data_IF_780853577876
#
_entry.id   IF_780853577876
#
_cell.length_a   1.000
_cell.length_b   1.000
_cell.length_c   1.000
_cell.angle_alpha   90.00
_cell.angle_beta   90.00
_cell.angle_gamma   90.00
#
_symmetry.space_group_name_H-M   'P 1'
#
loop_
_entity.id
_entity.type
_entity.pdbx_description
1 polymer ?
#
# COMPACT_ATOMS: atom_id res chain seq x y z
N UNK A 1 -19.32 -12.87 4.65
CA UNK A 1 -18.94 -12.39 3.35
C UNK A 1 -19.15 -14.10 2.48
N UNK A 2 -19.11 -14.45 1.05
CA UNK A 2 -19.00 -15.68 0.54
C UNK A 2 -17.72 -16.20 0.73
N UNK A 3 -17.76 -17.72 0.45
CA UNK A 3 -16.36 -18.45 0.99
C UNK A 3 -15.32 -17.77 0.00
N UNK A 4 -16.29 -17.84 -1.39
CA UNK A 4 -14.83 -17.61 -2.48
C UNK A 4 -14.35 -16.58 -2.57
N UNK A 5 -14.02 -15.68 -1.65
CA UNK A 5 -13.55 -14.44 -1.04
C UNK A 5 -12.51 -14.30 -0.56
N UNK A 6 -12.72 -15.50 1.35
CA UNK A 6 -11.84 -16.03 2.18
C UNK A 6 -10.52 -15.70 1.69
N UNK A 7 -10.01 -16.51 0.88
CA UNK A 7 -8.51 -16.43 0.75
C UNK A 7 -7.53 -15.11 0.20
N UNK A 8 -8.15 -14.07 -0.68
CA UNK A 8 -8.28 -13.14 -1.32
C UNK A 8 -8.39 -12.49 -0.32
N UNK A 9 -9.22 -11.83 0.92
CA UNK A 9 -9.13 -11.60 1.89
C UNK A 9 -8.41 -11.53 2.91
N UNK A 10 -7.83 -12.54 3.47
CA UNK A 10 -7.20 -13.37 4.53
C UNK A 10 -5.15 -12.77 3.66
N UNK A 11 -5.47 -13.08 2.53
CA UNK A 11 -4.13 -12.13 1.94
C UNK A 11 -3.98 -11.08 1.82
N UNK A 12 -5.07 -10.01 1.76
CA UNK A 12 -5.03 -8.53 2.12
C UNK A 12 -4.95 -8.34 3.85
N UNK A 13 -5.58 -9.20 4.31
CA UNK A 13 -4.90 -8.66 5.99
C UNK A 13 -4.19 -9.06 6.24
N UNK A 14 -2.90 -10.64 5.45
CA UNK A 14 -1.96 -10.93 6.13
C UNK A 14 -0.74 -9.87 5.34
N UNK A 15 -0.96 -9.06 4.41
CA UNK A 15 0.29 -7.81 4.01
C UNK A 15 -0.20 -7.04 4.77
N UNK A 16 -1.44 -6.69 5.47
CA UNK A 16 -1.54 -5.20 6.31
C UNK A 16 -0.69 -5.62 7.33
N UNK A 17 -1.13 -7.19 8.15
CA UNK A 17 -0.83 -7.51 9.59
C UNK A 17 1.01 -7.68 9.61
N UNK A 18 1.33 -7.49 8.50
CA UNK A 18 2.88 -7.47 8.69
C UNK A 18 3.23 -5.98 8.53
N UNK A 19 2.90 -5.11 7.64
CA UNK A 19 2.77 -3.32 7.96
C UNK A 19 2.53 -3.25 9.78
N UNK A 20 1.64 -3.62 10.21
CA UNK A 20 1.19 -3.39 11.70
C UNK A 20 2.12 -3.45 12.71
N UNK A 21 2.85 -5.27 12.12
CA UNK A 21 3.86 -5.26 13.07
C UNK A 21 5.25 -4.60 13.18
N UNK A 22 5.16 -3.80 12.04
CA UNK A 22 6.20 -3.04 11.71
C UNK A 22 5.93 -1.68 12.53
N UNK A 23 5.44 -1.14 12.92
CA UNK A 23 4.13 -0.04 13.55
C UNK A 23 4.68 -0.61 14.99
N UNK A 24 3.86 -1.62 15.46
CA UNK A 24 4.32 -2.04 16.83
C UNK A 24 5.58 -2.44 17.62
N UNK A 25 6.23 -2.81 16.27
CA UNK A 25 7.91 -3.31 16.94
C UNK A 25 8.57 -2.30 16.66
N UNK A 26 8.94 -0.99 15.75
CA UNK A 26 9.06 -0.15 15.55
C UNK A 26 9.10 0.46 16.86
N UNK A 27 7.86 1.07 17.39
CA UNK A 27 7.45 2.19 18.66
C UNK A 27 8.42 0.59 20.06
N UNK A 28 8.41 -0.23 19.94
CA UNK A 28 9.01 -0.76 21.24
C UNK A 28 10.66 -0.87 20.82
N UNK A 29 10.91 -0.85 20.02
CA UNK A 29 12.10 -0.98 19.63
C UNK A 29 13.02 0.56 19.53
N UNK A 30 12.10 1.64 19.83
CA UNK A 30 12.80 3.30 19.19
C UNK A 30 13.02 3.36 17.63
N UNK A 31 12.87 2.47 16.77
CA UNK A 31 12.66 3.04 15.43
C UNK A 31 12.60 4.12 14.53
N UNK A 32 11.42 4.91 15.16
CA UNK A 32 10.90 5.59 15.16
C UNK A 32 11.76 7.20 15.69
N UNK A 33 12.43 6.78 17.03
CA UNK A 33 13.30 8.16 17.35
C UNK A 33 14.31 8.13 16.60
N UNK A 34 15.11 9.48 16.58
CA UNK A 34 16.45 9.65 15.81
C UNK A 34 16.99 10.42 17.29
N UNK A 35 18.28 9.55 17.29
CA UNK A 35 19.44 10.08 18.45
C UNK A 35 20.19 11.02 17.90
N UNK A 36 20.05 12.31 18.62
CA UNK A 36 21.26 13.43 18.49
C UNK A 36 22.30 13.47 19.39
N UNK A 37 23.51 13.52 18.77
CA UNK A 37 24.72 13.44 19.65
C UNK A 37 25.09 14.85 19.40
N UNK A 38 25.09 15.64 20.87
CA UNK A 38 25.42 17.04 20.87
C UNK A 38 26.98 17.24 22.18
N UNK A 39 27.36 18.21 21.33
CA UNK A 39 29.18 18.20 22.08
C UNK A 39 28.65 19.45 23.46
N UNK A 40 29.24 19.13 24.57
CA UNK A 40 29.08 20.13 25.76
C UNK A 40 28.21 21.64 25.76
N UNK A 41 29.44 21.77 24.30
CA UNK A 41 28.88 23.41 24.25
C UNK A 41 27.13 23.26 23.62
N UNK A 42 26.76 22.29 22.32
CA UNK A 42 25.57 22.06 22.08
C UNK A 42 24.52 21.68 23.03
N UNK A 43 25.05 21.05 24.35
CA UNK A 43 24.08 20.74 25.30
C UNK A 43 23.47 21.69 26.16
N UNK A 44 24.47 23.11 26.81
CA UNK A 44 24.00 23.98 26.88
C UNK A 44 23.30 24.77 26.06
N UNK A 45 23.60 24.97 25.19
CA UNK A 45 22.73 25.94 24.44
C UNK A 45 21.40 25.53 23.68
N UNK A 46 21.40 23.92 23.87
CA UNK A 46 20.29 23.48 23.86
C UNK A 46 18.91 23.23 24.95
N UNK A 47 19.35 23.47 25.78
CA UNK A 47 18.81 23.67 27.66
C UNK A 47 18.45 25.07 27.57
N UNK A 48 18.96 26.38 26.86
CA UNK A 48 19.00 27.56 27.32
C UNK A 48 17.79 28.05 26.09
N UNK A 49 17.33 27.01 24.59
CA UNK A 49 17.11 27.42 23.95
C UNK A 49 15.24 27.13 24.29
N UNK A 50 14.62 28.27 24.02
CA UNK A 50 13.02 28.17 24.11
C UNK A 50 12.53 27.97 22.83
N UNK A 51 12.90 27.63 22.37
CA UNK A 51 12.28 26.73 20.53
C UNK A 51 11.89 25.78 20.67
N UNK A 52 11.51 25.45 19.25
CA UNK A 52 11.14 23.80 18.90
C UNK A 52 12.39 23.09 18.44
N UNK A 53 12.40 21.98 18.96
CA UNK A 53 14.06 21.42 18.70
C UNK A 53 14.07 21.26 17.41
N UNK A 54 13.10 21.13 16.20
CA UNK A 54 13.08 20.89 14.64
C UNK A 54 14.27 22.59 14.54
N UNK A 55 13.56 23.65 15.15
CA UNK A 55 14.43 24.58 14.71
C UNK A 55 15.67 24.82 15.14
N UNK A 56 15.91 24.26 15.84
CA UNK A 56 16.96 24.38 16.79
C UNK A 56 18.09 23.61 15.86
N UNK A 57 17.53 22.08 15.08
CA UNK A 57 18.30 21.36 14.81
C UNK A 57 18.78 22.29 12.99
N UNK A 58 17.78 22.76 12.36
CA UNK A 58 18.15 23.75 11.40
C UNK A 58 19.22 24.60 11.73
N UNK A 59 18.80 25.23 12.32
CA UNK A 59 19.83 26.42 13.13
C UNK A 59 20.92 26.49 13.14
N UNK A 60 21.58 25.24 13.75
CA UNK A 60 22.65 24.55 13.85
C UNK A 60 23.40 23.56 12.79
N UNK A 61 22.78 23.47 11.64
CA UNK A 61 23.24 23.07 10.59
C UNK A 61 23.14 21.33 10.11
N UNK A 62 22.52 20.87 11.35
CA UNK A 62 22.36 19.77 11.63
C UNK A 62 21.11 18.97 10.89
N UNK A 63 21.34 19.13 9.38
CA UNK A 63 20.30 18.85 8.20
C UNK A 63 19.93 17.48 8.21
N UNK A 64 20.97 16.78 8.63
CA UNK A 64 20.77 15.21 8.40
C UNK A 64 19.91 14.78 9.74
N UNK A 65 20.22 15.14 11.04
CA UNK A 65 19.40 14.73 11.73
C UNK A 65 18.20 15.41 11.69
N UNK A 66 17.64 16.52 11.25
CA UNK A 66 16.52 17.17 10.97
C UNK A 66 15.39 16.41 10.20
N UNK A 67 15.88 16.20 8.96
CA UNK A 67 15.57 15.12 8.20
C UNK A 67 15.17 13.94 8.51
N UNK A 68 16.35 13.25 9.50
CA UNK A 68 16.02 12.12 9.97
C UNK A 68 14.71 11.78 10.75
N UNK A 69 14.53 13.17 11.46
CA UNK A 69 13.83 12.93 12.44
C UNK A 69 12.36 13.10 11.92
N UNK A 70 11.83 14.08 10.77
CA UNK A 70 11.12 14.45 9.91
C UNK A 70 10.38 12.95 9.28
N UNK A 71 11.47 12.47 8.60
CA UNK A 71 11.31 11.52 7.82
C UNK A 71 10.36 10.20 8.26
N UNK A 72 11.33 9.26 9.76
CA UNK A 72 11.02 8.75 10.56
C UNK A 72 9.71 8.92 11.25
N UNK A 73 9.04 10.45 11.67
CA UNK A 73 7.66 10.95 12.43
C UNK A 73 6.75 10.86 11.32
N UNK A 74 6.83 10.97 9.96
CA UNK A 74 5.74 10.66 8.88
C UNK A 74 5.80 9.53 8.18
N UNK A 75 6.77 8.40 8.31
CA UNK A 75 6.71 7.17 7.90
C UNK A 75 5.82 6.68 8.75
N UNK A 76 5.80 6.84 10.49
CA UNK A 76 5.19 6.43 11.25
C UNK A 76 3.27 6.69 11.36
N UNK A 77 3.62 8.29 11.43
CA UNK A 77 2.22 8.72 11.14
C UNK A 77 1.54 8.30 9.85
N UNK A 78 2.17 8.40 8.83
CA UNK A 78 1.27 8.14 7.35
C UNK A 78 1.15 6.56 7.13
N UNK A 79 2.01 5.78 7.75
CA UNK A 79 1.50 4.20 7.49
C UNK A 79 0.34 4.37 8.26
N UNK A 80 0.46 4.19 9.95
CA UNK A 80 -0.59 4.30 10.64
C UNK A 80 -2.23 4.35 10.19
N UNK A 81 -1.88 5.65 9.49
CA UNK A 81 -3.28 6.47 8.91
C UNK A 81 -3.47 5.41 7.90
N UNK A 82 -2.53 4.75 6.90
CA UNK A 82 -2.97 3.92 5.73
C UNK A 82 -3.62 3.16 6.59
N UNK A 83 -2.74 2.23 7.59
CA UNK A 83 -3.29 0.53 7.95
C UNK A 83 -4.86 0.81 8.60
N UNK A 84 -5.12 2.18 9.37
CA UNK A 84 -6.42 1.90 10.20
C UNK A 84 -7.66 1.97 8.71
N UNK A 85 -7.33 2.80 8.21
CA UNK A 85 -8.62 2.89 6.41
C UNK A 85 -8.46 1.44 5.62
N UNK A 86 -7.05 0.59 5.86
CA UNK A 86 -7.16 -0.50 5.30
C UNK A 86 -7.93 -1.34 5.75
N UNK A 87 -7.60 -1.39 7.30
CA UNK A 87 -8.16 -2.41 8.05
C UNK A 87 -9.99 -2.60 8.31
N UNK A 88 -10.23 -1.16 8.31
CA UNK A 88 -11.67 -1.01 8.28
C UNK A 88 -12.39 -1.39 7.13
N UNK A 89 -11.47 -0.76 5.86
CA UNK A 89 -12.70 -1.53 4.61
C UNK A 89 -12.47 -2.95 4.51
N UNK A 90 -11.33 -3.63 4.80
CA UNK A 90 -11.87 -4.78 5.14
C UNK A 90 -12.60 -5.37 5.75
N UNK A 91 -12.57 -5.06 7.13
CA UNK A 91 -13.79 -5.28 8.39
C UNK A 91 -14.85 -4.90 7.59
N UNK A 92 -15.28 -3.65 6.59
CA UNK A 92 -16.97 -3.46 6.26
C UNK A 92 -16.96 -4.41 5.14
N UNK A 93 -16.21 -4.67 4.13
CA UNK A 93 -16.14 -5.91 3.66
C UNK A 93 -16.61 -7.46 3.68
N UNK A 94 -15.86 -7.48 5.15
CA UNK A 94 -16.08 -8.91 5.75
C UNK A 94 -17.80 -8.79 6.34
N UNK A 95 -18.18 -7.77 6.36
CA UNK A 95 -19.56 -7.43 7.40
C UNK A 95 -20.86 -7.40 6.16
N UNK A 96 -20.15 -6.93 4.98
CA UNK A 96 -21.23 -7.20 4.00
C UNK A 96 -21.60 -5.25 3.47
N UNK A 97 -20.88 -4.32 4.17
CA UNK A 97 -20.86 -3.18 4.12
C UNK A 97 -19.63 -2.26 2.81
N UNK A 98 -19.82 -3.13 1.67
CA UNK A 98 -19.30 -2.39 0.56
C UNK A 98 -19.17 -1.22 0.19
N UNK A 99 -20.32 -0.28 0.36
CA UNK A 99 -19.94 1.36 -0.13
C UNK A 99 -19.11 1.66 1.33
N UNK A 100 -18.84 1.36 2.42
CA UNK A 100 -18.17 2.08 3.14
C UNK A 100 -16.84 1.81 3.09
N UNK A 101 -16.52 0.36 2.95
CA UNK A 101 -15.22 -0.12 2.38
C UNK A 101 -14.37 0.26 1.45
N UNK A 102 -15.36 0.94 0.23
CA UNK A 102 -14.72 1.73 -1.19
C UNK A 102 -14.81 2.95 -0.84
N UNK A 103 -15.41 3.56 0.42
CA UNK A 103 -14.81 4.79 0.63
C UNK A 103 -13.82 4.98 1.81
N UNK A 104 -13.50 3.95 2.30
CA UNK A 104 -12.20 3.74 3.37
C UNK A 104 -11.01 3.71 2.24
N UNK A 105 -11.39 2.58 1.34
CA UNK A 105 -9.86 2.18 0.88
C UNK A 105 -9.45 3.23 -0.28
N UNK A 106 -9.79 4.34 -0.80
CA UNK A 106 -9.66 5.50 -1.56
C UNK A 106 -8.62 6.18 -1.14
N UNK A 107 -8.52 6.42 0.05
CA UNK A 107 -7.33 7.71 0.40
C UNK A 107 -6.05 6.30 1.15
N UNK A 108 -6.05 5.58 1.31
CA UNK A 108 -4.49 5.03 1.17
C UNK A 108 -3.89 4.64 -0.41
N UNK A 109 -5.08 4.04 -0.98
CA UNK A 109 -4.61 3.73 -2.27
C UNK A 109 -4.21 5.04 -3.51
N UNK A 110 -4.69 6.37 -3.27
CA UNK A 110 -4.61 7.32 -3.91
C UNK A 110 -3.99 8.39 -3.34
N UNK A 111 -3.85 8.51 -1.99
CA UNK A 111 -3.18 9.73 -1.14
C UNK A 111 -1.87 8.98 -0.23
N UNK A 112 -2.21 8.21 0.71
CA UNK A 112 -1.21 7.42 1.46
C UNK A 112 0.00 6.85 0.82
N UNK A 113 -0.55 6.33 -0.20
CA UNK A 113 0.62 5.66 -1.20
C UNK A 113 0.98 6.08 -2.03
N UNK A 114 0.42 7.58 -2.86
CA UNK A 114 1.16 8.32 -3.30
C UNK A 114 2.14 9.36 -2.81
N UNK A 115 2.00 9.63 -1.08
CA UNK A 115 2.65 10.44 -0.36
C UNK A 115 4.16 9.85 -0.43
N UNK A 116 3.86 7.96 0.53
CA UNK A 116 5.16 7.27 0.59
C UNK A 116 5.97 7.15 -1.12
N UNK A 117 5.41 7.17 -2.11
CA UNK A 117 6.28 7.05 -3.33
C UNK A 117 6.77 8.58 -3.50
N UNK A 118 6.31 9.31 -3.19
CA UNK A 118 6.91 10.52 -3.47
C UNK A 118 8.13 10.96 -2.48
N UNK A 119 8.08 10.13 -1.05
CA UNK A 119 9.28 9.85 0.30
C UNK A 119 10.33 9.14 -0.90
N UNK A 120 10.27 8.52 -2.01
CA UNK A 120 11.29 7.22 -2.46
C UNK A 120 12.00 8.43 -3.74
N UNK A 121 11.08 9.11 -4.21
CA UNK A 121 11.46 9.60 -5.99
C UNK A 121 12.10 10.86 -5.42
N UNK A 122 11.62 11.75 -4.34
CA UNK A 122 12.24 12.94 -4.08
C UNK A 122 13.09 13.39 -2.83
N UNK A 123 14.39 13.63 -3.21
CA UNK A 123 15.53 13.50 -2.25
C UNK A 123 15.34 14.98 -1.70
N UNK A 124 14.40 16.28 -2.21
CA UNK A 124 14.06 17.21 -1.21
C UNK A 124 12.55 17.30 -1.18
N UNK A 125 12.42 16.08 -0.82
CA UNK A 125 11.11 15.80 -0.22
C UNK A 125 11.05 16.55 1.22
N UNK A 126 11.68 16.81 1.92
CA UNK A 126 11.67 17.36 3.31
C UNK A 126 11.05 18.90 3.23
N UNK A 127 12.39 19.79 1.84
CA UNK A 127 11.88 20.90 1.66
C UNK A 127 11.05 21.23 1.50
N UNK A 128 10.23 20.33 0.04
CA UNK A 128 8.55 20.47 -0.52
C UNK A 128 7.47 20.76 0.84
N UNK A 129 7.68 19.82 1.40
CA UNK A 129 6.89 19.12 2.56
C UNK A 129 7.08 20.23 3.94
N UNK A 130 7.92 21.07 4.15
CA UNK A 130 7.68 22.55 5.22
C UNK A 130 7.44 23.48 4.29
N UNK A 131 7.94 23.58 3.33
CA UNK A 131 7.75 25.02 2.25
C UNK A 131 6.38 24.78 1.46
N UNK A 132 5.87 24.04 1.01
CA UNK A 132 4.45 23.70 0.75
C UNK A 132 4.31 22.53 -0.06
N UNK A 133 3.36 22.00 1.01
CA UNK A 133 3.10 20.62 0.84
C UNK A 133 1.67 20.21 -0.02
N UNK A 134 1.20 21.18 -0.31
CA UNK A 134 0.43 20.86 -1.58
C UNK A 134 1.15 20.78 -2.54
N UNK A 135 2.28 20.72 -3.12
CA UNK A 135 2.97 19.89 -4.09
C UNK A 135 2.98 18.06 -3.85
N UNK A 136 3.04 17.79 -2.21
CA UNK A 136 2.96 16.42 -2.29
C UNK A 136 1.12 16.02 -2.39
N UNK A 137 0.63 16.51 -3.02
CA UNK A 137 -0.70 15.87 -3.65
C UNK A 137 -0.97 14.97 -4.56
N UNK A 138 -1.99 13.94 -4.91
CA UNK A 138 -1.45 12.52 -5.91
C UNK A 138 -2.01 13.72 -7.10
N UNK A 139 -3.29 14.78 -7.21
CA UNK A 139 -3.16 15.77 -8.51
C UNK A 139 -1.97 16.29 -9.36
N UNK A 140 -0.83 16.11 -8.26
CA UNK A 140 0.46 17.17 -9.27
C UNK A 140 1.29 15.47 -10.11
N UNK A 141 0.68 14.59 -9.51
CA UNK A 141 1.10 13.54 -10.62
C UNK A 141 0.95 13.92 -11.91
N UNK A 142 0.25 14.17 -12.15
CA UNK A 142 -0.80 14.22 -13.65
C UNK A 142 -1.84 13.21 -13.86
N UNK A 143 -1.94 12.85 -15.45
CA UNK A 143 -2.99 11.80 -15.84
C UNK A 143 -2.31 10.40 -15.72
N UNK A 144 -3.12 9.54 -16.14
CA UNK A 144 -2.29 8.03 -15.82
C UNK A 144 -0.83 7.76 -16.35
N UNK A 145 -0.48 9.04 -17.32
CA UNK A 145 0.84 8.58 -17.94
C UNK A 145 1.84 9.35 -17.29
N UNK A 146 1.56 10.23 -16.34
CA UNK A 146 2.52 10.95 -14.68
C UNK A 146 2.68 10.24 -13.86
N UNK A 147 1.70 9.47 -13.44
CA UNK A 147 1.46 7.98 -13.15
C UNK A 147 2.06 6.70 -12.65
N UNK A 148 2.21 6.56 -14.31
CA UNK A 148 2.82 5.51 -15.07
C UNK A 148 4.64 5.32 -14.63
N UNK A 149 4.98 6.80 -15.14
CA UNK A 149 6.49 7.58 -15.00
C UNK A 149 6.83 6.94 -13.91
N UNK A 150 6.21 7.66 -12.82
CA UNK A 150 6.34 7.83 -11.32
C UNK A 150 6.41 5.94 -10.80
N UNK A 151 5.74 5.28 -10.77
CA UNK A 151 5.25 4.12 -10.59
C UNK A 151 6.68 3.28 -11.13
N UNK A 152 6.76 3.16 -12.31
CA UNK A 152 8.22 2.44 -13.41
C UNK A 152 9.42 3.15 -12.86
N UNK A 153 9.75 3.80 -12.54
CA UNK A 153 10.63 4.19 -11.70
C UNK A 153 10.89 3.55 -10.63
N UNK A 154 10.16 3.52 -9.28
CA UNK A 154 10.13 2.82 -8.12
C UNK A 154 10.11 1.47 -8.75
N UNK A 155 9.40 0.72 -9.24
CA UNK A 155 9.65 -0.58 -10.01
C UNK A 155 11.48 -0.97 -10.19
N UNK A 156 11.43 -0.24 -11.31
CA UNK A 156 12.78 -0.29 -11.70
C UNK A 156 14.21 -0.26 -10.50
N UNK A 157 13.61 0.61 -9.45
CA UNK A 157 14.84 0.54 -8.58
C UNK A 157 14.90 -0.69 -7.60
N UNK A 158 13.65 -1.02 -7.37
CA UNK A 158 13.07 -2.72 -6.88
C UNK A 158 13.26 -3.42 -7.00
N UNK A 159 13.51 -3.59 -8.67
CA UNK A 159 13.47 -4.71 -10.01
C UNK A 159 12.46 -5.54 -9.79
N UNK A 160 11.33 -4.78 -10.05
CA UNK A 160 10.00 -5.73 -10.45
C UNK A 160 9.46 -5.12 -11.57
N UNK A 161 10.14 -4.47 -12.19
CA UNK A 161 8.95 -3.39 -13.17
C UNK A 161 9.20 -4.49 -14.37
N UNK A 162 9.87 -5.52 -14.76
CA UNK A 162 9.27 -6.63 -15.76
C UNK A 162 7.99 -7.77 -15.07
N UNK A 163 7.78 -7.90 -13.60
CA UNK A 163 6.76 -8.56 -13.18
C UNK A 163 5.41 -7.96 -12.96
N UNK A 164 5.72 -6.18 -12.07
CA UNK A 164 4.58 -5.36 -11.92
C UNK A 164 4.36 -4.76 -13.28
N UNK A 165 3.27 -4.22 -13.47
CA UNK A 165 2.63 -3.16 -14.48
C UNK A 165 2.88 -1.87 -14.34
N UNK A 166 3.58 -0.82 -14.51
CA UNK A 166 3.63 0.55 -13.94
C UNK A 166 2.07 1.11 -14.21
N UNK A 167 1.89 0.82 -15.44
CA UNK A 167 0.98 1.53 -16.11
C UNK A 167 -0.80 1.12 -15.69
N UNK A 168 -0.71 -0.27 -15.54
CA UNK A 168 -1.86 -1.25 -14.92
C UNK A 168 -2.28 -0.79 -13.45
N UNK A 169 -0.44 -0.46 -12.39
CA UNK A 169 -0.93 0.15 -11.28
C UNK A 169 -2.02 1.62 -11.33
N UNK A 170 -1.34 2.98 -12.41
CA UNK A 170 -1.51 3.81 -12.87
C UNK A 170 -2.77 3.98 -13.26
N UNK A 171 -3.14 2.87 -13.96
CA UNK A 171 -4.80 2.62 -14.25
C UNK A 171 -5.73 2.25 -13.47
N UNK A 172 -5.18 1.68 -12.42
CA UNK A 172 -6.44 0.69 -11.66
C UNK A 172 -6.39 2.06 -10.13
N UNK A 173 -5.38 2.92 -10.02
CA UNK A 173 -5.78 3.88 -9.01
C UNK A 173 -5.93 5.17 -9.56
N UNK A 174 -6.04 5.64 -10.67
CA UNK A 174 -6.23 6.78 -10.72
C UNK A 174 -6.94 7.29 -12.57
N UNK A 175 -7.21 6.53 -13.10
CA UNK A 175 -7.92 6.33 -14.15
C UNK A 175 -9.41 6.62 -13.92
N UNK A 176 -10.02 7.76 -14.49
CA UNK A 176 -11.73 7.99 -14.17
C UNK A 176 -12.17 7.09 -15.19
N UNK A 177 -11.89 6.52 -16.15
CA UNK A 177 -12.30 6.64 -17.30
C UNK A 177 -12.42 4.85 -17.64
N UNK A 178 -11.36 4.37 -16.98
CA UNK A 178 -11.22 2.83 -16.65
C UNK A 178 -12.38 1.97 -16.04
N UNK A 179 -13.54 1.34 -16.22
CA UNK A 179 -13.89 0.67 -15.74
C UNK A 179 -13.44 -0.70 -14.47
N UNK A 180 -11.85 -0.79 -15.09
CA UNK A 180 -10.82 -1.73 -14.17
C UNK A 180 -10.16 -0.70 -13.60
N UNK A 181 -10.93 0.19 -13.21
CA UNK A 181 -10.12 1.72 -11.83
C UNK A 181 -10.78 1.74 -10.52
N UNK A 182 -10.30 1.72 -9.16
CA UNK A 182 -10.40 2.16 -8.22
C UNK A 182 -11.04 3.47 -8.06
N UNK A 183 -10.37 4.17 -9.14
CA UNK A 183 -11.18 5.95 -8.64
C UNK A 183 -12.62 5.87 -8.75
N UNK A 184 -13.15 5.40 -10.09
CA UNK A 184 -14.41 5.17 -10.47
C UNK A 184 -15.26 4.63 -9.34
N UNK A 185 -15.15 3.80 -8.93
CA UNK A 185 -16.02 3.04 -8.10
C UNK A 185 -15.71 3.59 -5.94
N UNK A 186 -14.92 4.07 -5.80
CA UNK A 186 -14.73 5.01 -4.97
C UNK A 186 -15.36 6.26 -5.12
N UNK A 187 -15.57 6.89 -6.29
CA UNK A 187 -16.18 8.37 -6.19
C UNK A 187 -17.64 7.78 -6.50
N UNK A 188 -18.24 6.44 -6.79
CA UNK A 188 -19.59 6.24 -6.72
C UNK A 188 -20.32 6.01 -5.20
N UNK A 189 -18.56 5.10 -4.47
CA UNK A 189 -19.00 4.77 -2.80
C UNK A 189 -19.41 6.38 -2.36
N UNK A 190 -18.36 7.57 -2.73
CA UNK A 190 -18.15 8.64 -1.52
C UNK A 190 -19.13 9.72 -2.18
N UNK A 191 -20.12 10.07 -3.12
CA UNK A 191 -21.32 10.67 -3.42
C UNK A 191 -22.54 9.79 -3.98
N UNK A 192 -22.70 10.60 -3.67
CA UNK A 192 -25.04 10.07 -3.71
C UNK A 192 -25.14 10.16 -5.34
N UNK A 193 -24.74 11.12 -5.81
CA UNK A 193 -24.72 11.27 -7.30
C UNK A 193 -23.65 11.67 -7.74
N UNK A 194 -22.92 11.02 -9.24
CA UNK A 194 -21.37 11.45 -9.88
C UNK A 194 -22.27 11.52 -11.26
N UNK A 195 -21.28 12.57 -11.81
CA UNK A 195 -21.97 13.65 -13.34
C UNK A 195 -20.84 13.28 -13.83
N UNK A 196 -19.87 12.88 -14.00
CA UNK A 196 -18.84 12.02 -15.03
C UNK A 196 -19.45 10.88 -15.60
N UNK A 197 -19.04 11.37 -17.15
CA UNK A 197 -19.92 9.87 -17.39
C UNK A 197 -19.47 8.37 -17.62
N UNK A 198 -18.32 8.14 -17.26
CA UNK A 198 -17.70 6.57 -16.85
C UNK A 198 -18.77 5.93 -15.85
N UNK A 199 -19.11 6.91 -14.80
CA UNK A 199 -20.08 6.70 -13.59
C UNK A 199 -21.25 7.59 -13.30
N UNK A 200 -21.77 8.32 -13.97
CA UNK A 200 -22.64 8.99 -14.22
C UNK A 200 -23.84 8.10 -13.37
N UNK A 201 -24.65 8.63 -12.42
CA UNK A 201 -25.60 7.81 -11.49
C UNK A 201 -27.01 7.98 -12.79
N UNK A 202 -27.47 6.64 -13.04
CA UNK A 202 -28.72 6.27 -13.70
C UNK A 202 -30.11 7.19 -13.32
N UNK A 203 -30.94 7.43 -13.90
CA UNK A 203 -31.87 8.06 -13.89
C UNK A 203 -32.71 7.16 -12.99
N UNK A 204 -32.90 7.68 -11.47
CA UNK A 204 -33.89 6.74 -10.29
C UNK A 204 -33.11 6.51 -9.28
N UNK A 205 -31.99 6.71 -10.02
CA UNK A 205 -30.72 5.92 -8.76
C UNK A 205 -30.01 7.02 -7.92
N UNK A 206 -29.47 5.93 -7.16
CA UNK A 206 -28.63 6.81 -5.78
C UNK A 206 -27.73 6.27 -5.91
N UNK A 207 -26.51 5.58 -7.06
CA UNK A 207 -25.81 5.03 -6.09
C UNK A 207 -25.34 3.65 -5.52
N UNK A 208 -24.68 3.92 -4.51
CA UNK A 208 -24.47 2.41 -3.69
C UNK A 208 -25.73 2.01 -2.80
N UNK A 209 -26.69 2.96 -2.35
CA UNK A 209 -27.66 3.45 -1.51
C UNK A 209 -28.64 2.05 -2.36
N UNK A 210 -28.89 2.24 -3.12
CA UNK A 210 -30.03 0.91 -4.25
C UNK A 210 -28.93 0.31 -4.82
N UNK A 211 -27.75 -0.49 -4.71
CA UNK A 211 -27.19 -1.45 -4.90
C UNK A 211 -27.72 -2.84 -4.51
N UNK A 212 -28.41 -3.52 -5.51
CA UNK A 212 -28.79 -5.01 -5.69
C UNK A 212 -27.94 -5.84 -4.55
N UNK A 213 -27.80 -7.08 -4.87
CA UNK A 213 -27.39 -7.90 -4.32
C UNK A 213 -26.26 -8.69 -5.25
N UNK A 214 -27.04 -8.96 -6.60
CA UNK A 214 -25.93 -8.74 -7.93
C UNK A 214 -24.70 -8.04 -7.76
N UNK A 215 -25.06 -6.40 -7.62
CA UNK A 215 -24.22 -5.64 -7.95
C UNK A 215 -23.10 -5.53 -6.64
N UNK A 216 -23.42 -6.18 -5.37
CA UNK A 216 -22.65 -6.32 -4.25
C UNK A 216 -21.62 -7.51 -4.73
N UNK A 217 -21.81 -8.66 -5.52
CA UNK A 217 -21.16 -9.49 -5.59
C UNK A 217 -20.07 -9.10 -6.80
N UNK A 218 -20.81 -8.53 -8.11
CA UNK A 218 -19.84 -7.76 -8.50
C UNK A 218 -18.66 -6.92 -8.27
N UNK A 219 -19.05 -6.41 -7.26
CA UNK A 219 -17.87 -5.18 -5.98
C UNK A 219 -17.10 -6.09 -5.28
N UNK A 220 -17.64 -7.47 -4.58
CA UNK A 220 -16.89 -8.23 -3.93
C UNK A 220 -15.57 -8.97 -4.56
N UNK A 221 -16.15 -9.74 -6.46
CA UNK A 221 -15.06 -9.59 -7.03
C UNK A 221 -14.46 -8.71 -7.78
N UNK A 222 -14.90 -7.40 -7.87
CA UNK A 222 -13.55 -6.08 -8.24
C UNK A 222 -12.68 -5.64 -7.28
N UNK A 223 -12.80 -5.74 -5.98
CA UNK A 223 -12.41 -5.83 -4.69
C UNK A 223 -11.10 -6.90 -4.52
N UNK A 224 -11.54 -8.13 -4.46
CA UNK A 224 -10.71 -9.35 -4.84
C UNK A 224 -10.11 -9.44 -5.52
N UNK A 225 -10.34 -9.21 -6.64
CA UNK A 225 -9.39 -9.87 -7.76
C UNK A 225 -8.42 -8.16 -7.95
N UNK A 226 -8.70 -7.19 -7.51
CA UNK A 226 -8.04 -6.51 -7.78
C UNK A 226 -6.75 -5.89 -6.80
N UNK A 227 -7.57 -5.74 -5.59
CA UNK A 227 -7.24 -5.16 -4.20
C UNK A 227 -5.61 -6.20 -4.24
N UNK A 228 -5.79 -7.62 -4.21
CA UNK A 228 -4.62 -8.50 -3.92
C UNK A 228 -2.92 -7.59 -4.78
N UNK A 229 -3.34 -7.33 -5.79
CA UNK A 229 -2.13 -6.46 -6.29
C UNK A 229 -1.80 -5.61 -5.96
N UNK A 230 -2.28 -4.83 -5.93
CA UNK A 230 -2.25 -3.24 -5.10
C UNK A 230 -1.74 -3.41 -3.68
N UNK A 231 -2.10 -4.19 -2.90
CA UNK A 231 -1.40 -4.64 -1.63
C UNK A 231 -0.12 -5.11 -1.66
N UNK A 232 -0.01 -6.17 -2.74
CA UNK A 232 1.78 -6.41 -2.74
C UNK A 232 2.43 -5.05 -3.14
N UNK A 233 2.15 -4.41 -4.03
CA UNK A 233 2.75 -3.00 -4.14
C UNK A 233 3.21 -2.15 -3.28
N UNK A 234 1.70 -2.01 -2.34
CA UNK A 234 1.97 -0.97 -1.15
C UNK A 234 3.01 -1.66 -0.31
N UNK A 235 2.91 -3.21 -0.23
CA UNK A 235 4.37 -4.04 0.51
C UNK A 235 5.43 -3.54 0.22
N UNK A 236 5.74 -3.74 -1.38
CA UNK A 236 7.10 -3.48 -1.69
C UNK A 236 7.67 -1.64 -1.29
N UNK A 237 6.94 -1.13 -1.87
CA UNK A 237 6.81 0.24 -1.77
C UNK A 237 7.23 0.37 0.04
N UNK A 238 6.29 0.28 1.07
CA UNK A 238 6.57 0.37 2.55
C UNK A 238 7.71 -0.46 2.73
N UNK A 239 8.70 -1.94 1.97
CA UNK A 239 9.15 -2.21 2.65
C UNK A 239 10.63 -1.83 2.09
N UNK A 240 10.52 -0.67 0.80
CA UNK A 240 11.92 0.25 0.55
C UNK A 240 11.69 1.55 1.47
N UNK A 241 10.70 1.85 2.06
CA UNK A 241 10.64 3.30 2.59
C UNK A 241 11.80 2.66 4.34
N UNK A 242 10.82 1.41 4.84
CA UNK A 242 11.22 0.68 6.57
C UNK A 242 12.65 0.54 6.46
N UNK A 243 13.23 -0.10 5.04
CA UNK A 243 14.22 -0.04 5.13
C UNK A 243 15.51 0.91 5.13
N UNK A 244 15.02 2.03 4.44
CA UNK A 244 15.26 3.32 5.03
C UNK A 244 15.43 3.43 6.45
N UNK A 245 14.37 3.27 7.46
CA UNK A 245 15.06 3.43 8.61
C UNK A 245 15.03 2.43 9.82
N UNK A 246 15.02 1.28 9.67
CA UNK A 246 15.48 0.30 9.62
C UNK A 246 15.50 -1.17 9.40
N UNK A 247 16.49 -1.93 9.19
CA UNK A 247 17.35 -2.95 8.44
C UNK A 247 16.90 -3.58 8.53
N UNK A 248 15.60 -5.00 7.89
CA UNK A 248 15.26 -5.89 7.92
C UNK A 248 16.05 -6.91 7.16
N UNK A 249 15.78 -8.34 8.15
CA UNK A 249 16.53 -9.46 7.89
C UNK A 249 16.01 -10.13 6.18
N UNK A 250 17.39 -10.07 5.56
CA UNK A 250 16.77 -10.95 4.36
C UNK A 250 16.31 -12.34 4.78
N UNK A 251 16.14 -13.25 5.89
CA UNK A 251 15.47 -14.13 5.97
C UNK A 251 14.23 -13.93 6.72
N UNK A 252 14.13 -12.81 7.15
CA UNK A 252 12.82 -12.45 7.57
C UNK A 252 12.14 -11.85 6.03
N UNK A 253 12.81 -11.44 4.91
CA UNK A 253 11.80 -10.92 3.72
C UNK A 253 11.68 -11.76 3.26
N UNK A 254 12.46 -13.59 2.91
CA UNK A 254 12.06 -14.37 2.32
C UNK A 254 10.92 -15.09 2.93
N UNK A 255 11.12 -15.25 4.36
CA UNK A 255 9.84 -15.75 4.79
C UNK A 255 8.41 -15.19 4.59
N UNK A 256 8.72 -13.90 4.63
CA UNK A 256 7.36 -13.06 3.88
C UNK A 256 6.94 -13.01 2.80
N UNK A 257 7.85 -13.19 2.16
CA UNK A 257 7.85 -13.38 0.38
C UNK A 257 7.08 -14.89 -0.11
N UNK A 258 7.77 -15.65 0.92
CA UNK A 258 6.90 -17.36 0.56
C UNK A 258 5.80 -17.53 1.09
N UNK A 259 5.17 -16.53 2.19
CA UNK A 259 3.94 -16.17 2.71
C UNK A 259 3.10 -15.80 2.45
N UNK A 260 3.18 -14.53 1.22
CA UNK A 260 2.73 -13.50 0.51
C UNK A 260 2.52 -14.78 -0.60
N UNK A 261 3.40 -15.15 -1.59
CA UNK A 261 3.40 -15.72 -2.95
C UNK A 261 2.25 -16.96 -2.38
N UNK A 262 2.51 -17.59 -1.30
CA UNK A 262 1.93 -18.99 -1.17
C UNK A 262 0.11 -18.62 -1.13
N UNK A 263 -0.33 -17.23 0.10
CA UNK A 263 -1.24 -16.47 -0.04
C UNK A 263 -1.98 -16.33 -1.09
N UNK A 264 -1.10 -15.78 -2.12
CA UNK A 264 -1.29 -15.38 -3.84
C UNK A 264 -2.06 -16.27 -4.15
N UNK A 265 -1.37 -17.27 -4.92
CA UNK A 265 -2.08 -18.34 -5.55
C UNK A 265 -3.34 -19.16 -4.93
N UNK A 266 -2.77 -19.12 -3.63
CA UNK A 266 -4.22 -20.04 -2.91
C UNK A 266 -5.60 -18.82 -2.84
N UNK A 267 -5.27 -17.53 -3.18
CA UNK A 267 -6.37 -16.93 -3.51
C UNK A 267 -6.64 -16.54 -4.84
N UNK A 268 -6.11 -16.58 -5.99
CA UNK A 268 -6.24 -17.10 -7.30
C UNK A 268 -7.08 -18.21 -7.84
N UNK A 269 -6.67 -19.36 -7.22
CA UNK A 269 -7.88 -20.61 -7.18
C UNK A 269 -8.92 -20.38 -7.92
N UNK A 270 -9.56 -19.24 -6.79
CA UNK A 270 -10.84 -19.04 -6.50
C UNK A 270 -11.56 -17.86 -7.94
N UNK A 271 -10.32 -17.37 -8.28
CA UNK A 271 -10.31 -16.01 -9.50
C UNK A 271 -11.63 -16.63 -11.11
N UNK A 272 -12.69 -15.88 -10.88
CA UNK A 272 -13.58 -16.81 -12.23
C UNK A 272 -12.90 -15.66 -13.07
N UNK A 273 -12.72 -16.26 -14.65
CA UNK A 273 -11.94 -16.23 -15.57
C UNK A 273 -12.21 -14.83 -16.39
N UNK A 274 -13.70 -14.06 -16.03
CA UNK A 274 -13.71 -12.93 -16.38
C UNK A 274 -13.57 -11.76 -15.60
N UNK A 275 -12.64 -12.25 -14.19
CA UNK A 275 -12.35 -11.09 -14.05
C UNK A 275 -10.79 -11.30 -13.73
N UNK A 276 -10.08 -12.38 -14.25
CA UNK A 276 -8.70 -12.45 -14.44
C UNK A 276 -8.41 -11.29 -15.20
N UNK A 277 -6.71 -10.89 -14.63
CA UNK A 277 -6.21 -10.08 -16.19
C UNK A 277 -4.60 -10.16 -16.74
N UNK A 278 -4.72 -9.99 -17.30
CA UNK A 278 -3.03 -10.49 -17.46
C UNK A 278 -1.77 -10.40 -16.37
N UNK A 279 -2.14 -9.14 -15.63
CA UNK A 279 -0.77 -8.57 -14.89
C UNK A 279 -0.93 -9.72 -13.75
N UNK A 280 -2.17 -9.88 -13.05
CA UNK A 280 -2.42 -11.01 -12.19
C UNK A 280 -1.67 -12.39 -12.51
N UNK A 281 -2.25 -12.78 -13.67
CA UNK A 281 -1.71 -14.07 -14.29
C UNK A 281 -0.31 -13.88 -14.71
N UNK A 282 0.67 -12.91 -14.57
CA UNK A 282 1.92 -12.78 -14.58
C UNK A 282 2.92 -12.86 -13.19
N UNK A 283 2.20 -12.35 -12.02
CA UNK A 283 2.50 -12.14 -11.21
C UNK A 283 1.98 -13.65 -10.77
N UNK A 284 1.34 -14.34 -10.38
CA UNK A 284 1.30 -15.76 -9.87
C UNK A 284 2.27 -16.56 -10.85
N UNK A 285 2.48 -16.72 -12.19
CA UNK A 285 3.40 -17.31 -12.31
C UNK A 285 4.79 -16.78 -11.84
N UNK A 286 5.04 -15.84 -11.54
CA UNK A 286 6.10 -15.72 -10.99
C UNK A 286 6.66 -15.97 -9.33
N UNK A 287 5.60 -15.97 -8.76
CA UNK A 287 5.53 -16.57 -7.16
C UNK A 287 4.81 -18.19 -7.68
N UNK A 288 4.98 -18.63 -8.31
CA UNK A 288 5.56 -20.10 -8.77
C UNK A 288 6.86 -20.40 -8.84
N UNK A 289 7.40 -19.41 -9.49
CA UNK A 289 8.68 -19.79 -9.78
C UNK A 289 9.63 -19.94 -8.48
N UNK A 290 9.03 -18.79 -7.75
CA UNK A 290 10.13 -18.23 -6.09
C UNK A 290 9.47 -19.82 -5.84
N UNK A 291 8.68 -19.45 -5.46
CA UNK A 291 8.28 -21.19 -4.48
C UNK A 291 8.77 -22.53 -4.91
N UNK A 292 8.62 -22.46 -5.61
CA UNK A 292 9.08 -23.93 -6.91
C UNK A 292 10.97 -24.05 -6.47
N UNK A 293 11.74 -22.83 -6.36
CA UNK A 293 12.60 -22.61 -6.40
C UNK A 293 13.49 -22.78 -5.49
N UNK A 294 12.71 -22.32 -4.49
CA UNK A 294 12.77 -22.22 -2.99
C UNK A 294 12.53 -23.44 -2.34
N UNK A 295 11.52 -24.40 -2.64
CA UNK A 295 11.13 -25.72 -1.92
C UNK A 295 11.37 -26.83 -2.46
N UNK A 296 12.05 -26.62 -3.68
CA UNK A 296 12.47 -28.03 -4.83
C UNK A 296 10.99 -28.69 -4.86
N UNK A 297 10.12 -28.66 -4.57
CA UNK A 297 8.92 -29.41 -5.00
C UNK A 297 8.14 -28.81 -5.81
N UNK A 298 6.38 -30.16 -6.31
CA UNK A 298 5.23 -29.82 -7.06
C UNK A 298 5.18 -29.37 -5.76
N UNK A 299 3.45 -27.40 -6.60
CA UNK A 299 3.20 -26.73 -5.23
C UNK A 299 1.73 -27.41 -5.79
N UNK A 300 1.05 -28.07 -4.67
CA UNK A 300 0.33 -28.52 -4.44
C UNK A 300 -0.79 -27.28 -3.44
N UNK A 301 -1.95 -27.61 -3.19
CA UNK A 301 -2.94 -26.55 -2.39
C UNK A 301 -2.05 -26.81 -0.53
N UNK A 302 -2.52 -27.94 -0.39
CA UNK A 302 -1.90 -28.66 0.83
C UNK A 302 -0.45 -28.06 0.69
N UNK A 303 0.63 -28.01 0.21
CA UNK A 303 1.95 -27.51 0.55
C UNK A 303 1.85 -25.80 0.55
N UNK A 304 0.77 -25.24 -0.22
CA UNK A 304 0.51 -23.69 -0.39
C UNK A 304 0.11 -23.53 1.22
N UNK A 305 -0.73 -24.43 1.63
CA UNK A 305 -1.18 -24.00 2.66
C UNK A 305 -0.47 -24.01 3.80
N UNK A 306 0.49 -25.32 3.62
CA UNK A 306 1.21 -24.78 4.75
C UNK A 306 2.49 -24.10 4.87
N UNK A 307 3.02 -23.72 3.29
CA UNK A 307 3.91 -22.62 3.35
C UNK A 307 3.92 -21.03 3.89
N UNK A 308 2.01 -20.71 3.19
CA UNK A 308 1.69 -19.69 4.33
C UNK A 308 1.26 -19.64 5.49
N UNK A 309 1.32 -20.93 6.39
CA UNK A 309 1.27 -20.92 7.98
C UNK A 309 2.54 -20.66 8.14
N UNK A 310 3.81 -21.41 7.68
CA UNK A 310 5.00 -21.59 8.19
C UNK A 310 5.66 -20.90 7.67
N UNK A 311 6.04 -20.06 6.21
CA UNK A 311 7.02 -19.53 5.43
C UNK A 311 8.17 -20.11 5.58
N UNK A 312 8.77 -21.29 6.02
CA UNK A 312 10.15 -21.57 5.76
C UNK A 312 10.10 -23.06 4.99
N UNK A 313 10.90 -22.64 4.62
CA UNK A 313 11.89 -23.84 3.53
C UNK A 313 12.65 -24.83 4.75
N UNK A 314 12.02 -26.38 4.73
CA UNK A 314 12.16 -26.98 5.28
C UNK A 314 13.55 -27.89 5.25
#
# INVERSE_FOLDING_TARGET
MNKLYDRAHKLCFFIHDIMVDFLETGEKNDIFLSKVELSDLEKKEFWDYDGSILNWLKNKNKQSNYESVIKKTIIQALLSDMLHCIYESLKAMEKGKVSIAYMLIRKPIQENLYLLEEMILKDDFIDIFESNPLKLRHKNGGDVNGHDLRIKTILKDLNFDQILDSHYLATLRYDKKSEDSFDGVCNQAMHLFTEHQAIKTENLNINFIFGTNESKETLYQFMYTRLPYLMYYIYLVFEKIANSIANTSPIYLLDIQNRISALYLLAYVNVENNYQTKQFYKLCIMFEAILSENFKCELSLEKLENIASTGITN
#
